data_IF_602811509774
#
_entry.id   IF_602811509774
#
_cell.length_a   1.000
_cell.length_b   1.000
_cell.length_c   1.000
_cell.angle_alpha   90.00
_cell.angle_beta   90.00
_cell.angle_gamma   90.00
#
_symmetry.space_group_name_H-M   'P 1'
#
loop_
_entity.id
_entity.type
_entity.pdbx_description
1 polymer ?
#
# COMPACT_ATOMS: atom_id res chain seq x y z
N UNK A 1 38.08 -37.15 1.74
CA UNK A 1 36.48 -36.33 2.10
C UNK A 1 36.39 -35.75 2.50
N UNK A 2 36.79 -34.42 1.66
CA UNK A 2 36.65 -32.75 1.97
C UNK A 2 35.35 -32.81 2.39
N UNK A 3 34.37 -32.56 3.25
CA UNK A 3 33.11 -31.72 3.31
C UNK A 3 32.84 -30.01 2.85
N UNK A 4 32.94 -30.03 1.75
CA UNK A 4 32.94 -28.37 0.99
C UNK A 4 31.75 -27.41 2.12
N UNK A 5 32.48 -26.44 3.49
CA UNK A 5 31.56 -25.91 3.48
C UNK A 5 30.79 -24.86 2.94
N UNK A 6 30.13 -24.89 2.26
CA UNK A 6 28.67 -23.64 1.86
C UNK A 6 28.49 -22.97 2.70
N UNK A 7 28.30 -21.80 2.68
CA UNK A 7 28.25 -20.48 3.25
C UNK A 7 26.82 -20.46 4.01
N UNK A 8 26.39 -20.57 4.90
CA UNK A 8 25.32 -20.18 5.75
C UNK A 8 24.64 -18.97 5.08
N UNK A 9 24.16 -18.43 3.95
CA UNK A 9 23.40 -17.11 3.99
C UNK A 9 22.21 -17.48 4.78
N UNK A 10 21.85 -16.52 5.71
CA UNK A 10 20.94 -15.69 6.27
C UNK A 10 19.67 -15.56 5.46
N UNK A 11 18.64 -16.31 5.21
CA UNK A 11 17.69 -15.83 4.09
C UNK A 11 17.09 -14.83 4.10
N UNK A 12 17.70 -13.83 3.18
CA UNK A 12 17.39 -12.57 2.96
C UNK A 12 15.59 -12.81 3.19
N UNK A 13 15.82 -10.99 3.90
CA UNK A 13 14.16 -10.71 4.65
C UNK A 13 13.45 -10.73 3.61
N UNK A 14 12.27 -11.62 3.28
CA UNK A 14 11.65 -11.15 1.60
C UNK A 14 10.88 -9.89 1.59
N UNK A 15 10.54 -9.82 0.55
CA UNK A 15 9.95 -8.37 0.26
C UNK A 15 8.58 -8.28 0.74
N UNK A 16 7.95 -7.26 1.00
CA UNK A 16 6.83 -7.26 1.75
C UNK A 16 6.08 -5.83 0.56
N UNK A 17 4.88 -6.34 0.87
CA UNK A 17 3.67 -5.02 -0.10
C UNK A 17 2.97 -4.59 0.94
N UNK A 18 3.06 -3.40 1.58
CA UNK A 18 1.79 -3.07 2.43
C UNK A 18 0.74 -2.09 1.65
N UNK A 19 -0.22 -2.90 1.41
CA UNK A 19 -1.52 -1.66 1.12
C UNK A 19 -1.97 -0.83 2.21
N UNK A 20 -1.80 0.83 2.21
CA UNK A 20 -1.84 1.74 3.37
C UNK A 20 -2.54 2.67 3.20
N UNK A 21 -3.82 3.08 4.10
CA UNK A 21 -4.74 3.21 4.02
C UNK A 21 -4.49 4.76 4.50
N UNK A 22 -4.94 6.16 3.79
CA UNK A 22 -4.44 7.52 3.41
C UNK A 22 -5.95 8.15 4.22
N UNK A 23 -4.97 9.30 4.68
CA UNK A 23 -6.45 10.33 5.41
C UNK A 23 -7.07 10.49 4.13
N UNK A 24 -8.58 11.07 4.35
CA UNK A 24 -9.27 11.66 3.68
C UNK A 24 -10.26 12.64 3.49
N UNK A 25 -9.03 13.33 3.77
CA UNK A 25 -9.12 15.05 4.17
C UNK A 25 -8.66 15.73 5.14
N UNK A 26 -8.24 15.31 6.25
CA UNK A 26 -7.77 15.67 7.72
C UNK A 26 -6.41 14.54 8.06
N UNK A 27 -5.44 15.61 7.95
CA UNK A 27 -4.01 14.41 8.23
C UNK A 27 -4.27 14.31 9.74
N UNK A 28 -4.93 14.71 10.78
CA UNK A 28 -4.55 13.89 11.86
C UNK A 28 -5.25 12.40 12.08
N UNK A 29 -5.63 12.43 10.88
CA UNK A 29 -6.42 10.69 11.17
C UNK A 29 -5.50 9.82 10.54
N UNK A 30 -3.99 10.11 9.80
CA UNK A 30 -3.16 9.39 9.68
C UNK A 30 -2.67 8.89 10.86
N UNK A 31 -2.66 7.67 10.80
CA UNK A 31 -2.30 6.80 12.33
C UNK A 31 -0.76 6.63 12.47
N UNK A 32 -0.58 6.36 13.89
CA UNK A 32 1.39 6.27 13.97
C UNK A 32 1.84 5.10 13.20
N UNK A 33 1.18 4.08 12.70
CA UNK A 33 1.25 2.98 12.25
C UNK A 33 0.99 3.51 9.96
N UNK A 34 0.59 4.10 10.06
CA UNK A 34 0.61 4.95 8.51
C UNK A 34 1.97 5.17 8.47
N UNK A 35 2.31 6.15 9.28
CA UNK A 35 3.46 6.92 9.09
C UNK A 35 5.15 6.12 9.49
N UNK A 36 5.02 5.41 10.44
CA UNK A 36 5.73 3.91 10.53
C UNK A 36 6.15 3.33 8.91
N UNK A 37 5.00 2.77 8.34
CA UNK A 37 5.02 2.23 7.17
C UNK A 37 5.29 2.86 5.63
N UNK A 38 4.83 3.77 5.88
CA UNK A 38 5.44 5.49 4.82
C UNK A 38 6.84 5.77 4.80
N UNK A 39 7.77 5.90 6.60
CA UNK A 39 8.77 6.47 6.54
C UNK A 39 9.63 5.04 6.40
N UNK A 40 9.35 3.68 6.53
CA UNK A 40 10.14 2.25 6.36
C UNK A 40 10.56 1.70 4.35
N UNK A 41 9.31 2.00 4.01
CA UNK A 41 9.06 1.90 2.83
C UNK A 41 10.77 2.73 1.74
N UNK A 42 11.30 1.80 1.16
CA UNK A 42 11.98 1.66 0.02
C UNK A 42 11.30 2.68 -0.92
N UNK A 43 10.09 2.40 -1.34
CA UNK A 43 9.33 2.67 -2.57
C UNK A 43 7.73 3.02 -2.18
N UNK A 44 7.05 4.24 -2.48
CA UNK A 44 5.92 4.23 -2.49
C UNK A 44 5.14 4.09 -3.86
N UNK A 45 4.72 3.53 -4.03
CA UNK A 45 3.35 3.20 -4.87
C UNK A 45 2.50 3.79 -4.98
N UNK A 46 1.93 4.80 -5.79
CA UNK A 46 0.66 5.85 -5.79
C UNK A 46 -0.01 6.37 -6.58
N UNK A 47 -0.95 6.83 -6.71
CA UNK A 47 -2.08 7.17 -8.16
C UNK A 47 -1.55 8.78 -8.20
N UNK A 48 -1.55 9.52 -7.70
CA UNK A 48 -0.50 10.83 -7.82
C UNK A 48 0.55 10.63 -7.04
N UNK A 49 1.15 11.28 -7.54
CA UNK A 49 3.09 11.64 -7.36
C UNK A 49 2.83 12.92 -6.53
N UNK A 50 1.99 13.62 -6.92
CA UNK A 50 1.72 15.12 -5.87
C UNK A 50 1.24 14.88 -4.91
N UNK A 51 -0.60 14.12 -4.91
CA UNK A 51 -1.09 14.36 -3.69
C UNK A 51 -0.07 13.56 -2.42
N UNK A 52 0.57 12.73 -2.99
CA UNK A 52 1.75 11.99 -1.63
C UNK A 52 2.19 12.73 -1.54
N UNK A 53 3.04 13.43 -2.44
CA UNK A 53 4.27 14.22 -1.90
C UNK A 53 3.70 15.53 -0.87
N UNK A 54 2.68 15.68 -1.12
CA UNK A 54 1.88 16.62 0.04
C UNK A 54 2.09 16.04 1.32
N UNK A 55 1.32 15.10 1.53
CA UNK A 55 1.24 13.95 2.61
C UNK A 55 2.25 13.76 3.12
N UNK A 56 3.52 13.09 2.21
CA UNK A 56 4.59 13.00 2.94
C UNK A 56 5.75 14.36 3.44
N UNK A 57 5.23 15.87 2.59
CA UNK A 57 5.69 16.68 3.03
C UNK A 57 5.46 17.12 4.81
N UNK A 58 4.28 16.85 5.00
CA UNK A 58 3.14 17.43 6.14
C UNK A 58 3.68 16.47 7.42
N UNK A 59 3.85 15.66 6.82
CA UNK A 59 4.42 14.43 8.06
C UNK A 59 6.32 13.99 7.82
N UNK A 60 6.94 15.48 7.48
CA UNK A 60 8.72 15.43 7.28
C UNK A 60 8.89 13.71 6.97
N UNK A 61 8.62 13.34 5.82
CA UNK A 61 8.32 11.75 5.31
C UNK A 61 9.44 11.91 3.99
N UNK A 62 10.29 11.34 3.66
CA UNK A 62 10.94 10.96 2.32
C UNK A 62 10.90 9.66 2.17
N UNK A 63 10.36 9.26 1.01
CA UNK A 63 10.64 7.90 0.42
C UNK A 63 10.38 8.38 -1.19
N UNK A 64 10.91 7.01 -2.28
CA UNK A 64 10.85 7.59 -3.72
C UNK A 64 9.21 7.53 -3.37
N UNK A 65 9.25 8.23 -4.53
CA UNK A 65 7.06 7.92 -5.41
C UNK A 65 7.53 7.21 -6.47
N UNK A 66 6.67 6.09 -7.41
CA UNK A 66 6.26 5.96 -8.28
C UNK A 66 4.98 5.38 -8.16
N UNK A 67 4.59 6.55 -9.79
CA UNK A 67 3.61 6.61 -10.02
C UNK A 67 2.36 5.27 -10.31
N UNK A 68 1.68 4.61 -10.24
CA UNK A 68 1.09 3.68 -10.40
C UNK A 68 -0.31 3.87 -10.09
N UNK A 69 -1.34 4.33 -10.86
CA UNK A 69 -2.72 4.69 -11.24
C UNK A 69 -3.32 3.45 -12.05
N UNK A 70 -4.48 3.44 -12.72
CA UNK A 70 -5.23 2.45 -13.25
C UNK A 70 -4.58 1.72 -14.69
N UNK A 71 -4.66 3.50 -15.10
CA UNK A 71 -3.53 3.15 -16.76
C UNK A 71 -2.56 3.03 -16.84
N UNK A 72 -1.54 2.99 -15.79
CA UNK A 72 -0.21 2.45 -15.71
C UNK A 72 0.06 0.83 -14.96
N UNK A 73 -0.74 0.60 -14.06
CA UNK A 73 -0.84 -0.28 -13.22
C UNK A 73 -0.21 -1.93 -13.42
N UNK A 74 -0.52 -2.33 -15.22
CA UNK A 74 -0.19 -3.39 -16.00
C UNK A 74 1.82 -3.06 -16.04
N UNK A 75 1.77 -2.19 -16.31
CA UNK A 75 3.28 -2.08 -16.73
C UNK A 75 3.60 -1.85 -14.98
N UNK A 76 3.77 -1.48 -14.39
CA UNK A 76 4.25 -1.67 -12.94
C UNK A 76 4.09 -2.73 -12.54
N UNK A 77 3.62 -3.88 -12.45
CA UNK A 77 3.35 -5.37 -11.87
C UNK A 77 5.08 -5.52 -12.38
N UNK A 78 5.52 -5.79 -12.98
CA UNK A 78 6.76 -6.68 -13.06
C UNK A 78 7.87 -5.93 -12.86
N UNK A 79 8.44 -4.50 -12.49
CA UNK A 79 9.20 -3.33 -11.65
C UNK A 79 8.89 -3.73 -10.14
N UNK A 80 7.35 -4.21 -9.75
CA UNK A 80 6.96 -3.75 -8.23
C UNK A 80 7.64 -5.76 -7.91
N UNK A 81 7.16 -6.85 -8.18
CA UNK A 81 7.86 -8.07 -8.37
C UNK A 81 9.27 -8.10 -8.45
N UNK A 82 10.29 -7.70 -9.25
CA UNK A 82 11.55 -7.67 -9.06
C UNK A 82 11.87 -6.79 -7.89
N UNK A 83 11.16 -5.86 -7.07
CA UNK A 83 11.72 -5.22 -6.26
C UNK A 83 11.71 -5.89 -4.59
N UNK A 84 10.22 -6.54 -4.85
CA UNK A 84 10.07 -7.35 -3.91
C UNK A 84 11.25 -8.79 -3.72
N UNK A 85 11.33 -9.34 -5.36
CA UNK A 85 12.37 -10.48 -4.96
C UNK A 85 13.92 -9.89 -4.18
N UNK A 86 14.26 -8.52 -4.16
CA UNK A 86 15.22 -7.93 -3.80
C UNK A 86 15.17 -7.90 -2.26
N UNK A 87 13.86 -8.24 -1.84
CA UNK A 87 13.70 -8.03 -0.56
C UNK A 87 13.53 -6.79 -0.22
N UNK A 88 12.88 -5.79 -0.60
CA UNK A 88 12.16 -4.03 -0.95
C UNK A 88 11.05 -4.28 -0.05
N UNK A 89 10.95 -3.03 0.62
CA UNK A 89 9.52 -2.60 1.06
C UNK A 89 8.81 -2.12 0.32
N UNK A 90 7.70 -2.38 -0.12
CA UNK A 90 6.69 -1.28 -0.97
C UNK A 90 5.49 -0.86 0.11
N UNK A 91 5.32 0.50 -0.13
CA UNK A 91 4.04 0.52 0.06
C UNK A 91 3.13 0.98 -0.98
N UNK A 92 1.42 0.68 -1.17
CA UNK A 92 0.76 1.16 -2.17
C UNK A 92 -0.27 1.83 -1.47
N UNK A 93 -0.42 3.15 -1.97
CA UNK A 93 -1.22 4.07 -1.61
C UNK A 93 -2.72 4.95 -2.78
N UNK A 94 -3.75 5.09 -2.11
CA UNK A 94 -4.45 5.93 -3.28
C UNK A 94 -4.18 6.92 -2.49
N UNK A 95 -4.91 7.82 -3.63
CA UNK A 95 -5.23 9.99 -3.31
C UNK A 95 -5.65 9.97 -1.98
N UNK A 96 -6.41 9.17 -1.47
CA UNK A 96 -7.48 9.10 0.01
C UNK A 96 -8.35 7.98 0.15
N UNK A 97 -7.99 7.46 1.43
CA UNK A 97 -8.63 6.80 1.82
C UNK A 97 -7.60 4.87 1.48
N UNK A 98 -8.64 4.05 1.05
CA UNK A 98 -8.00 2.56 1.26
C UNK A 98 -8.18 2.25 -0.59
N UNK A 99 -6.81 1.94 -0.63
CA UNK A 99 -6.51 1.33 -2.12
C UNK A 99 -7.22 0.42 -2.33
N UNK A 100 -7.43 0.02 -3.62
CA UNK A 100 -8.19 -0.92 -4.15
C UNK A 100 -9.79 -1.45 -4.02
N UNK A 101 -10.37 -0.35 -3.23
CA UNK A 101 -11.71 0.25 -2.37
C UNK A 101 -12.47 1.38 -3.48
N UNK A 102 -12.75 1.27 -5.02
CA UNK A 102 -13.43 1.83 -5.52
C UNK A 102 -12.01 2.96 -6.09
N UNK A 103 -10.96 2.45 -5.93
CA UNK A 103 -9.14 2.98 -6.29
C UNK A 103 -8.69 1.50 -7.31
N UNK A 104 -7.56 2.18 -7.53
CA UNK A 104 -6.61 1.27 -8.66
C UNK A 104 -6.25 0.10 -7.35
N UNK A 105 -5.50 -0.59 -7.45
CA UNK A 105 -5.02 -1.05 -6.33
C UNK A 105 -4.96 -3.13 -6.88
N UNK A 106 -5.66 -3.42 -6.95
CA UNK A 106 -6.15 -4.83 -7.22
C UNK A 106 -5.53 -5.58 -7.77
N UNK A 107 -4.80 -4.99 -9.00
CA UNK A 107 -4.28 -5.68 -10.34
C UNK A 107 -2.86 -5.61 -9.58
N UNK A 108 -2.48 -5.09 -8.82
CA UNK A 108 -1.19 -4.94 -7.88
C UNK A 108 -0.82 -6.07 -6.49
N UNK A 109 -1.85 -6.20 -6.40
CA UNK A 109 -1.89 -6.84 -5.13
C UNK A 109 -2.05 -8.43 -5.26
N UNK A 110 -3.22 -8.71 -6.56
CA UNK A 110 -3.22 -10.19 -7.08
C UNK A 110 -1.88 -10.68 -7.53
N UNK A 111 -1.35 -10.19 -8.39
CA UNK A 111 -0.04 -10.19 -8.53
C UNK A 111 1.13 -10.60 -7.87
N UNK A 112 1.19 -9.78 -6.77
CA UNK A 112 1.93 -9.78 -5.59
C UNK A 112 1.89 -11.12 -4.59
N UNK A 113 0.75 -11.46 -4.55
CA UNK A 113 -0.10 -12.40 -4.11
C UNK A 113 0.39 -13.89 -4.85
N UNK A 114 -0.09 -13.79 -5.86
CA UNK A 114 -0.03 -15.05 -6.99
C UNK A 114 1.79 -15.48 -6.91
N UNK A 115 2.72 -14.38 -6.79
CA UNK A 115 4.13 -14.41 -6.66
C UNK A 115 4.90 -14.92 -5.47
N UNK A 116 3.63 -15.56 -4.41
CA UNK A 116 3.91 -15.70 -3.53
C UNK A 116 4.94 -14.72 -2.32
N UNK A 117 4.83 -13.58 -2.91
CA UNK A 117 5.13 -12.34 -1.96
C UNK A 117 4.51 -12.25 -0.30
N UNK A 118 5.08 -11.56 0.46
CA UNK A 118 3.49 -11.38 1.83
C UNK A 118 3.13 -9.75 1.39
N UNK A 119 2.13 -10.00 1.78
CA UNK A 119 1.17 -8.15 1.60
C UNK A 119 0.73 -8.55 2.90
N UNK A 120 0.78 -6.97 2.99
CA UNK A 120 -0.12 -7.05 4.87
C UNK A 120 -0.97 -5.11 4.48
N UNK A 121 -2.12 -5.38 5.11
CA UNK A 121 -2.85 -4.58 5.33
C UNK A 121 -3.05 -3.30 6.40
N UNK A 122 -2.37 -1.97 6.22
CA UNK A 122 -2.10 -0.75 7.29
C UNK A 122 -3.60 -0.16 7.31
N UNK A 123 -4.45 -0.23 7.92
CA UNK A 123 -5.83 0.22 8.18
C UNK A 123 -5.85 1.76 8.22
N UNK A 124 -6.67 2.28 7.33
CA UNK A 124 -6.89 4.18 7.59
C UNK A 124 -8.35 4.70 7.23
N UNK A 125 -8.45 5.99 7.33
CA UNK A 125 -10.21 6.38 6.90
C UNK A 125 -10.70 5.65 5.89
N UNK A 126 -12.02 5.26 6.27
CA UNK A 126 -12.64 5.16 4.79
C UNK A 126 -14.04 5.94 4.96
N UNK A 127 -14.44 6.38 3.94
CA UNK A 127 -15.15 7.87 3.35
C UNK A 127 -16.62 6.72 3.37
N UNK A 128 -16.81 6.02 3.53
CA UNK A 128 -17.80 4.38 3.27
C UNK A 128 -18.02 4.06 4.58
N UNK A 129 -17.91 3.98 5.64
CA UNK A 129 -17.35 3.33 6.69
C UNK A 129 -18.08 4.71 7.94
N UNK A 130 -17.28 5.79 7.38
CA UNK A 130 -17.79 7.23 8.16
C UNK A 130 -18.96 7.65 7.97
N UNK A 131 -19.42 7.34 7.05
CA UNK A 131 -20.64 7.92 6.46
C UNK A 131 -21.68 6.90 6.70
N UNK A 132 -21.80 5.80 6.45
CA UNK A 132 -22.60 5.05 7.36
C UNK A 132 -23.13 5.35 8.84
N UNK A 133 -21.91 5.32 9.39
CA UNK A 133 -21.94 5.58 10.77
C UNK A 133 -23.04 6.74 11.33
N UNK A 134 -22.70 8.07 10.35
CA UNK A 134 -23.17 9.43 10.34
C UNK A 134 -24.21 9.15 10.38
N UNK A 135 -25.08 8.49 9.37
CA UNK A 135 -26.11 8.45 8.16
C UNK A 135 -27.29 8.03 9.26
N UNK A 136 -26.94 7.77 10.56
CA UNK A 136 -28.31 7.26 11.44
C UNK A 136 -28.90 5.60 10.77
N UNK A 137 -28.76 5.19 9.48
CA UNK A 137 -28.91 4.01 8.95
C UNK A 137 -28.58 2.68 9.66
N UNK A 138 -29.31 2.10 9.73
CA UNK A 138 -29.00 0.93 10.30
C UNK A 138 -27.63 0.12 9.73
N UNK A 139 -26.58 -0.33 10.14
CA UNK A 139 -25.31 -0.65 9.87
C UNK A 139 -25.08 -2.26 10.33
N UNK A 140 -25.84 -2.88 10.72
CA UNK A 140 -25.23 -4.57 11.25
C UNK A 140 -25.04 -4.70 9.69
N UNK A 141 -25.78 -4.65 8.94
CA UNK A 141 -25.63 -5.48 7.64
C UNK A 141 -25.90 -4.50 6.38
N UNK A 142 -24.61 -3.84 5.68
CA UNK A 142 -24.60 -3.03 4.39
C UNK A 142 -23.77 -3.23 3.26
N UNK A 143 -24.05 -2.85 2.21
CA UNK A 143 -23.40 -3.30 0.66
C UNK A 143 -23.01 -2.24 0.31
N UNK A 144 -21.68 -1.95 -0.33
CA UNK A 144 -20.93 -0.56 -1.01
C UNK A 144 -21.41 -1.27 -2.43
N UNK A 145 -21.73 0.04 -3.23
CA UNK A 145 -21.94 -0.46 -4.31
C UNK A 145 -20.53 0.49 -5.60
N UNK A 146 -20.62 1.34 -4.66
CA UNK A 146 -19.28 2.00 -5.28
C UNK A 146 -20.00 3.17 -6.59
N UNK A 147 -19.30 3.92 -7.29
CA UNK A 147 -19.77 4.57 -8.02
C UNK A 147 -20.42 4.21 -9.11
N UNK A 148 -22.12 4.94 -9.85
CA UNK A 148 -22.86 4.48 -11.22
C UNK A 148 -22.61 5.02 -12.36
#
# INVERSE_FOLDING_TARGET
MEEENKPHVSPAKPGLLSVVGTPIGNLSDASPRVLDTLAAADVIFCEDTRVTSKLLSAFDLHASLQRCDENVIEAQIAPALKRLAQGQHLAFVSDAGMPGVSDPGQRLVDAVLDAGFATEVVPGPSAVTCALVASGLASEHFFFEGFL
#
